data_IF_801489766393
#
_entry.id   IF_801489766393
#
_cell.length_a   1.000
_cell.length_b   1.000
_cell.length_c   1.000
_cell.angle_alpha   90.00
_cell.angle_beta   90.00
_cell.angle_gamma   90.00
#
_symmetry.space_group_name_H-M   'P 1'
#
loop_
_entity.id
_entity.type
_entity.pdbx_description
1 polymer ?
#
# COMPACT_ATOMS: atom_id res chain seq x y z
N UNK A 1 10.08 30.40 -8.02
CA UNK A 1 9.75 31.94 -8.26
C UNK A 1 11.38 31.89 -8.58
N UNK A 2 12.01 31.89 -7.85
CA UNK A 2 13.62 32.39 -7.84
C UNK A 2 14.30 32.73 -9.63
N UNK A 3 13.98 31.33 -10.08
CA UNK A 3 14.44 30.93 -11.32
C UNK A 3 13.69 31.57 -12.34
N UNK A 4 12.61 32.35 -12.01
CA UNK A 4 11.56 33.13 -12.94
C UNK A 4 12.31 34.41 -12.69
N UNK A 5 12.51 34.83 -11.19
CA UNK A 5 13.23 36.08 -11.40
C UNK A 5 14.59 36.50 -11.69
N UNK A 6 15.02 35.73 -11.47
CA UNK A 6 16.60 35.71 -12.56
C UNK A 6 16.42 35.48 -14.02
N UNK A 7 15.52 35.46 -14.76
CA UNK A 7 15.19 35.91 -16.31
C UNK A 7 14.20 36.54 -16.35
N UNK A 8 14.03 37.91 -15.60
CA UNK A 8 13.61 38.76 -15.49
C UNK A 8 11.82 38.52 -15.89
N UNK A 9 11.36 37.33 -15.24
CA UNK A 9 9.93 36.96 -15.92
C UNK A 9 9.44 37.59 -14.70
N UNK A 10 8.48 38.03 -14.60
CA UNK A 10 7.31 38.23 -13.18
C UNK A 10 6.13 37.69 -13.38
N UNK A 11 4.94 37.37 -12.30
CA UNK A 11 3.99 36.73 -12.16
C UNK A 11 3.04 36.96 -11.42
N UNK A 12 1.71 37.66 -12.26
CA UNK A 12 0.87 38.39 -11.35
C UNK A 12 -0.30 37.05 -11.30
N UNK A 13 -0.44 37.22 -9.91
CA UNK A 13 -1.32 36.18 -9.06
C UNK A 13 -3.37 37.24 -9.01
N UNK A 14 -3.57 36.63 -9.95
CA UNK A 14 -5.08 37.68 -10.22
C UNK A 14 -5.71 37.62 -9.11
N UNK A 15 -5.84 36.37 -8.52
CA UNK A 15 -6.83 36.13 -7.50
C UNK A 15 -6.31 37.07 -6.22
N UNK A 16 -5.44 36.68 -6.04
CA UNK A 16 -4.44 37.71 -4.67
C UNK A 16 -4.22 38.89 -5.18
N UNK A 17 -3.98 39.39 -6.29
CA UNK A 17 -3.50 40.84 -6.87
C UNK A 17 -2.02 41.07 -6.21
N UNK A 18 -1.44 39.60 -6.18
CA UNK A 18 -0.24 40.20 -5.68
C UNK A 18 0.79 40.18 -7.59
N UNK A 19 1.54 40.88 -7.57
CA UNK A 19 2.70 41.18 -8.53
C UNK A 19 4.27 40.50 -8.50
N UNK A 20 4.51 39.99 -8.48
CA UNK A 20 6.16 39.56 -8.07
C UNK A 20 7.33 40.36 -8.50
N UNK A 21 6.91 41.52 -9.27
CA UNK A 21 7.47 42.72 -9.40
C UNK A 21 7.82 43.73 -8.33
N UNK A 22 6.74 43.54 -7.44
CA UNK A 22 6.69 44.65 -6.23
C UNK A 22 7.38 43.74 -5.12
N UNK A 23 8.24 44.16 -4.37
CA UNK A 23 9.25 43.31 -3.37
C UNK A 23 8.33 43.10 -2.32
N UNK A 24 7.06 43.89 -2.05
CA UNK A 24 6.36 44.03 -0.95
C UNK A 24 5.11 42.32 -1.16
N UNK A 25 5.26 41.95 -2.47
CA UNK A 25 4.46 40.68 -2.79
C UNK A 25 5.23 39.71 -2.74
N UNK A 26 6.95 39.84 -2.76
CA UNK A 26 7.60 38.26 -2.36
C UNK A 26 7.78 38.28 -1.21
N UNK A 27 7.67 39.50 -0.25
CA UNK A 27 7.37 39.08 1.31
C UNK A 27 6.32 38.15 1.26
N UNK A 28 4.78 39.11 0.92
CA UNK A 28 3.82 37.87 1.60
C UNK A 28 3.57 37.07 0.92
N UNK A 29 4.35 36.46 -0.46
CA UNK A 29 4.34 35.36 -1.35
C UNK A 29 5.10 33.98 -0.39
N UNK A 30 6.14 34.42 0.12
CA UNK A 30 7.03 34.08 0.98
C UNK A 30 6.49 33.84 2.20
N UNK A 31 5.59 34.36 2.66
CA UNK A 31 4.91 34.07 4.11
C UNK A 31 3.78 33.20 3.87
N UNK A 32 3.30 33.35 2.98
CA UNK A 32 1.82 32.50 2.39
C UNK A 32 2.53 31.19 2.18
N UNK A 33 3.94 31.05 1.67
CA UNK A 33 3.90 29.35 1.99
C UNK A 33 4.70 29.15 2.80
N UNK A 34 5.45 30.08 3.67
CA UNK A 34 5.21 29.58 5.33
C UNK A 34 4.53 28.47 6.07
N UNK A 35 3.28 29.59 6.00
CA UNK A 35 2.04 28.94 6.33
C UNK A 35 1.92 27.92 6.08
N UNK A 36 1.28 28.04 5.18
CA UNK A 36 0.92 26.76 3.97
C UNK A 36 2.09 25.49 3.96
N UNK A 37 3.24 25.64 4.30
CA UNK A 37 4.28 24.53 5.06
C UNK A 37 4.14 24.09 6.19
N UNK A 38 3.90 24.93 7.30
CA UNK A 38 3.60 24.47 8.34
C UNK A 38 2.39 24.04 8.83
N UNK A 39 0.70 24.38 8.05
CA UNK A 39 -0.42 23.61 7.83
C UNK A 39 0.04 22.18 7.41
N UNK A 40 0.67 22.32 6.52
CA UNK A 40 0.96 20.70 5.86
C UNK A 40 1.48 19.81 7.23
N UNK A 41 2.54 20.66 7.61
CA UNK A 41 2.90 19.64 8.97
C UNK A 41 2.41 19.39 10.03
N UNK A 42 1.51 20.44 10.58
CA UNK A 42 0.83 20.43 11.24
C UNK A 42 -0.41 19.38 11.12
N UNK A 43 -0.98 18.74 9.66
CA UNK A 43 -1.74 17.92 9.44
C UNK A 43 -1.11 16.29 9.04
N UNK A 44 0.01 16.54 9.18
CA UNK A 44 1.14 15.49 8.89
C UNK A 44 1.18 14.50 10.81
N UNK A 45 1.20 15.63 11.16
CA UNK A 45 1.39 15.36 13.10
C UNK A 45 0.48 14.75 13.72
N UNK A 46 -0.33 15.75 13.30
CA UNK A 46 -2.15 15.20 13.53
C UNK A 46 -2.42 13.80 13.13
N UNK A 47 -2.06 13.79 12.02
CA UNK A 47 -2.17 11.88 11.23
C UNK A 47 -1.73 11.57 12.18
N UNK A 48 0.09 11.22 12.00
CA UNK A 48 0.64 10.63 13.09
C UNK A 48 0.58 10.43 14.54
N UNK A 49 -0.18 11.24 15.22
CA UNK A 49 -0.76 11.18 16.92
C UNK A 49 -1.82 10.48 16.69
N UNK A 50 -2.57 10.59 15.49
CA UNK A 50 -4.26 9.93 15.44
C UNK A 50 -3.56 7.84 15.27
N UNK A 51 -3.00 7.99 14.15
CA UNK A 51 -2.63 6.65 13.79
C UNK A 51 -1.28 5.66 15.15
N UNK A 52 -0.68 6.87 16.10
CA UNK A 52 -0.23 6.49 17.50
C UNK A 52 -1.46 6.47 18.17
N UNK A 53 -2.43 6.43 18.42
CA UNK A 53 -3.65 6.40 19.20
C UNK A 53 -4.24 4.83 19.17
N UNK A 54 -4.84 4.78 17.41
CA UNK A 54 -5.30 3.51 16.91
C UNK A 54 -4.73 2.21 16.60
N UNK A 55 -3.20 2.30 16.50
CA UNK A 55 -2.17 0.98 15.72
C UNK A 55 -2.71 0.10 17.28
N UNK A 56 -2.21 0.71 18.23
CA UNK A 56 -1.91 -0.82 19.89
C UNK A 56 -3.42 -0.74 20.00
N UNK A 57 -4.52 -0.26 19.41
CA UNK A 57 -5.76 -1.16 19.09
C UNK A 57 -6.75 -2.31 17.99
N UNK A 58 -5.15 -2.15 17.18
CA UNK A 58 -5.69 -2.81 16.32
C UNK A 58 -6.69 -2.05 15.20
N UNK A 59 -7.14 -0.91 15.36
CA UNK A 59 -7.91 -0.09 14.44
C UNK A 59 -7.51 0.30 13.08
N UNK A 60 -7.53 -0.66 12.09
CA UNK A 60 -7.13 -0.33 10.31
C UNK A 60 -7.92 -0.77 9.91
N UNK A 61 -7.69 -0.24 8.41
CA UNK A 61 -8.77 -0.49 7.25
C UNK A 61 -8.54 -1.74 6.91
N UNK A 62 -9.11 -2.51 6.95
CA UNK A 62 -8.53 -3.74 6.02
C UNK A 62 -8.52 -3.36 4.23
N UNK A 63 -7.36 -4.13 4.07
CA UNK A 63 -7.38 -4.11 2.31
C UNK A 63 -7.45 -5.16 1.45
N UNK A 64 -8.34 -5.47 0.49
CA UNK A 64 -8.37 -6.32 -0.36
C UNK A 64 -7.05 -6.86 -0.77
N UNK A 65 -6.97 -8.28 -0.75
CA UNK A 65 -6.00 -8.86 -1.67
C UNK A 65 -6.74 -9.87 -2.09
N UNK A 66 -5.72 -10.94 -2.97
CA UNK A 66 -6.34 -12.02 -3.73
C UNK A 66 -6.67 -13.34 -2.89
N UNK A 67 -7.90 -13.37 -3.05
CA UNK A 67 -8.77 -14.31 -1.84
C UNK A 67 -9.81 -13.35 -1.10
N UNK A 68 -10.10 -12.15 -0.97
CA UNK A 68 -10.76 -11.90 -0.39
C UNK A 68 -11.19 -10.31 -0.74
N UNK A 69 -12.63 -9.79 -0.74
CA UNK A 69 -13.70 -8.78 -1.46
C UNK A 69 -14.20 -8.08 0.17
N UNK A 70 -14.19 -7.21 -0.52
CA UNK A 70 -15.24 -6.20 0.72
C UNK A 70 -16.77 -6.34 0.16
N UNK A 71 -17.42 -7.18 1.66
CA UNK A 71 -18.70 -7.68 1.56
C UNK A 71 -19.87 -6.44 1.79
N UNK A 72 -19.53 -4.99 1.25
CA UNK A 72 -20.57 -3.94 1.52
C UNK A 72 -20.83 -3.66 2.95
N UNK A 73 -20.44 -4.54 4.10
CA UNK A 73 -20.49 -3.88 5.63
C UNK A 73 -19.52 -3.13 6.14
N UNK A 74 -19.79 -2.18 6.78
CA UNK A 74 -19.27 -1.38 7.74
C UNK A 74 -18.88 -2.33 9.33
N UNK A 75 -17.58 -2.26 9.58
CA UNK A 75 -17.32 -2.74 11.07
C UNK A 75 -17.14 -1.60 12.11
N UNK A 76 -18.27 -1.66 13.55
CA UNK A 76 -17.62 -0.08 14.28
C UNK A 76 -16.89 -0.56 15.41
N UNK A 77 -15.71 -0.25 16.06
CA UNK A 77 -15.15 -0.41 17.18
C UNK A 77 -15.94 -0.21 18.05
N UNK A 78 -15.74 -0.87 19.13
CA UNK A 78 -15.59 0.10 21.03
C UNK A 78 -15.69 1.31 20.53
N UNK A 79 -14.35 1.76 20.58
CA UNK A 79 -14.09 3.56 20.14
C UNK A 79 -14.77 4.33 19.12
N UNK A 80 -15.33 3.54 18.34
CA UNK A 80 -16.18 4.27 17.30
C UNK A 80 -15.48 4.23 15.88
N UNK A 81 -14.35 3.83 15.77
CA UNK A 81 -13.50 3.72 14.80
C UNK A 81 -14.04 2.97 13.57
N UNK A 82 -14.70 3.53 12.31
CA UNK A 82 -15.08 2.42 11.04
C UNK A 82 -13.69 2.01 10.33
N UNK A 83 -14.49 1.26 9.54
CA UNK A 83 -13.55 0.10 8.56
C UNK A 83 -14.68 -0.85 7.86
N UNK A 84 -14.33 -1.21 6.79
CA UNK A 84 -14.82 -1.99 5.44
C UNK A 84 -14.71 -3.31 6.01
N UNK A 85 -15.62 -3.83 6.28
CA UNK A 85 -15.96 -5.42 6.15
C UNK A 85 -14.94 -6.19 4.86
N UNK A 86 -14.83 -7.10 5.10
CA UNK A 86 -13.90 -8.14 4.36
C UNK A 86 -14.50 -9.80 4.49
N UNK A 87 -14.88 -10.51 3.48
CA UNK A 87 -14.95 -11.65 3.28
C UNK A 87 -14.04 -12.74 2.58
N UNK A 88 -14.29 -13.75 2.57
CA UNK A 88 -13.15 -14.86 1.96
C UNK A 88 -13.90 -14.98 0.55
N UNK A 89 -13.24 -14.91 -0.86
CA UNK A 89 -13.89 -15.13 -1.83
C UNK A 89 -13.46 -16.97 -2.16
N UNK A 90 -13.97 -18.36 -1.86
CA UNK A 90 -13.42 -19.24 -1.53
C UNK A 90 -12.88 -20.05 -2.68
N UNK A 91 -13.21 -19.42 -3.72
CA UNK A 91 -12.95 -19.99 -5.09
C UNK A 91 -11.00 -19.69 -5.35
N UNK A 92 -10.97 -18.30 -4.87
CA UNK A 92 -9.61 -17.20 -4.56
C UNK A 92 -8.75 -18.39 -3.64
N UNK A 93 -9.85 -18.42 -2.39
CA UNK A 93 -8.83 -19.05 -1.20
C UNK A 93 -8.44 -20.37 -1.07
N UNK A 94 -9.01 -21.19 -2.18
CA UNK A 94 -8.82 -22.61 -2.58
C UNK A 94 -7.43 -22.17 -3.54
N UNK A 95 -6.71 -21.32 -4.02
CA UNK A 95 -5.88 -21.03 -5.20
C UNK A 95 -4.73 -20.46 -3.95
N UNK A 96 -5.01 -19.26 -2.85
CA UNK A 96 -4.32 -19.64 -2.04
C UNK A 96 -3.58 -20.59 -1.04
N UNK A 97 -4.61 -21.51 -0.58
CA UNK A 97 -4.02 -22.39 0.42
C UNK A 97 -3.17 -23.37 -0.93
N UNK A 98 -3.88 -23.43 -1.72
CA UNK A 98 -2.96 -24.36 -2.36
C UNK A 98 -1.29 -23.98 -2.87
N UNK A 99 -1.53 -22.59 -3.21
CA UNK A 99 0.10 -22.26 -3.50
C UNK A 99 0.97 -22.35 -2.43
N UNK A 100 0.42 -22.19 -0.81
CA UNK A 100 1.06 -21.92 0.35
C UNK A 100 1.15 -23.63 0.81
N UNK A 101 0.34 -24.54 0.61
CA UNK A 101 0.86 -26.35 0.68
C UNK A 101 2.02 -26.53 -0.78
N UNK A 102 1.87 -26.37 -1.48
CA UNK A 102 3.01 -26.49 -2.73
C UNK A 102 4.70 -26.30 -2.41
N UNK A 103 4.09 -24.43 -1.60
CA UNK A 103 5.90 -24.05 -1.49
C UNK A 103 5.91 -24.66 0.01
N UNK A 104 4.90 -24.86 1.08
CA UNK A 104 5.26 -26.17 1.93
C UNK A 104 6.06 -27.50 1.67
N UNK A 105 5.58 -27.88 0.99
CA UNK A 105 6.18 -28.93 -0.08
C UNK A 105 7.56 -28.77 -0.67
N UNK A 106 8.35 -27.48 -0.47
CA UNK A 106 9.34 -27.41 -1.00
C UNK A 106 9.45 -26.99 -2.66
N UNK A 107 8.31 -26.99 -3.69
CA UNK A 107 8.13 -26.05 -4.66
C UNK A 107 8.89 -24.92 -5.07
N UNK A 108 9.39 -24.89 -6.08
CA UNK A 108 10.06 -23.68 -6.11
C UNK A 108 9.06 -22.57 -6.58
N UNK A 109 9.22 -21.39 -6.01
CA UNK A 109 8.31 -20.58 -6.66
C UNK A 109 7.56 -20.37 -8.31
N UNK A 110 8.94 -20.19 -9.35
CA UNK A 110 8.72 -20.37 -10.71
C UNK A 110 7.27 -21.81 -11.23
N UNK A 111 8.07 -23.28 -10.33
CA UNK A 111 7.28 -24.03 -11.24
C UNK A 111 5.48 -24.06 -10.26
N UNK A 112 5.38 -23.37 -8.85
CA UNK A 112 4.02 -23.18 -8.74
C UNK A 112 3.06 -22.33 -9.99
N UNK A 113 3.77 -21.49 -9.83
CA UNK A 113 3.42 -19.85 -10.78
C UNK A 113 3.45 -21.10 -11.98
N UNK A 114 4.03 -21.90 -13.18
CA UNK A 114 4.03 -22.67 -14.06
C UNK A 114 2.66 -23.81 -13.81
N UNK A 115 2.53 -24.21 -12.51
CA UNK A 115 0.81 -25.31 -12.46
C UNK A 115 0.24 -24.65 -12.42
N UNK A 116 -0.12 -23.00 -12.02
CA UNK A 116 -1.55 -22.37 -11.92
C UNK A 116 -1.96 -21.69 -13.31
N UNK A 117 -0.67 -21.78 -14.07
CA UNK A 117 -0.70 -20.93 -15.42
C UNK A 117 -1.06 -22.39 -16.17
N UNK A 118 -0.68 -22.96 -15.97
CA UNK A 118 -1.15 -24.60 -17.12
C UNK A 118 -2.31 -24.89 -16.77
N UNK A 119 -2.89 -24.60 -15.26
CA UNK A 119 -4.52 -25.21 -15.02
C UNK A 119 -5.38 -23.98 -15.88
N UNK A 120 -4.37 -22.60 -16.38
CA UNK A 120 -5.24 -21.68 -17.10
C UNK A 120 -6.21 -20.50 -15.42
N UNK A 121 -5.87 -20.88 -14.78
CA UNK A 121 -6.03 -19.87 -13.43
C UNK A 121 -5.49 -18.39 -13.84
N UNK A 122 -6.76 -17.55 -13.76
CA UNK A 122 -6.42 -16.20 -14.12
C UNK A 122 -5.48 -15.46 -12.33
N UNK A 123 -4.64 -15.15 -12.73
CA UNK A 123 -3.32 -14.85 -12.30
C UNK A 123 -4.45 -12.85 -11.45
N UNK A 124 -3.72 -12.17 -10.29
CA UNK A 124 -4.45 -11.37 -9.54
C UNK A 124 -3.78 -10.43 -10.62
N UNK A 125 -4.38 -9.52 -10.52
CA UNK A 125 -4.51 -8.09 -11.11
C UNK A 125 -3.85 -7.41 -10.64
N UNK A 126 -2.60 -6.92 -10.37
CA UNK A 126 -1.49 -6.03 -9.73
C UNK A 126 -1.72 -4.86 -9.70
N UNK A 127 -1.80 -3.83 -8.79
CA UNK A 127 -2.12 -2.61 -9.08
C UNK A 127 -1.00 -2.16 -10.50
N UNK A 128 0.31 -2.59 -10.30
CA UNK A 128 0.79 -2.39 -11.43
C UNK A 128 0.49 -2.19 -12.80
N UNK A 129 -0.50 -3.71 -13.25
CA UNK A 129 -1.28 -3.44 -14.37
C UNK A 129 -2.42 -3.11 -14.38
N UNK A 130 -3.28 -2.53 -13.29
CA UNK A 130 -4.15 -1.74 -13.65
C UNK A 130 -3.84 -0.23 -13.68
N UNK A 131 -2.84 -0.01 -13.04
CA UNK A 131 -2.53 1.31 -13.63
C UNK A 131 -2.22 1.55 -15.30
N UNK A 132 -0.82 0.66 -15.55
CA UNK A 132 -0.70 0.64 -16.60
C UNK A 132 -1.57 0.14 -17.74
N UNK A 133 -2.58 -0.47 -17.77
CA UNK A 133 -3.87 -0.82 -18.53
C UNK A 133 -4.62 0.98 -18.60
N UNK A 134 -4.95 1.44 -17.33
CA UNK A 134 -5.01 3.13 -17.60
C UNK A 134 -4.25 3.93 -18.12
N UNK A 135 -3.71 4.43 -17.99
CA UNK A 135 -2.39 4.52 -19.06
C UNK A 135 -1.70 4.51 -19.86
N UNK A 136 -2.30 3.14 -20.67
CA UNK A 136 -2.11 3.03 -21.87
C UNK A 136 -2.90 3.18 -23.24
N UNK A 137 -4.00 4.57 -22.74
CA UNK A 137 -3.66 5.32 -23.74
C UNK A 137 -3.67 5.34 -25.99
N UNK A 138 -1.99 5.40 -25.40
CA UNK A 138 -1.52 5.19 -26.73
C UNK A 138 -0.74 3.77 -26.57
N UNK A 139 -1.29 2.91 -27.78
CA UNK A 139 -0.91 1.86 -28.38
C UNK A 139 0.21 0.82 -28.30
N UNK A 140 1.13 0.57 -27.08
CA UNK A 140 2.14 0.02 -27.03
C UNK A 140 2.11 -0.65 -25.70
N UNK A 141 1.62 -1.76 -25.61
CA UNK A 141 1.51 -2.61 -24.78
C UNK A 141 3.14 -2.99 -25.04
N UNK A 142 3.74 -3.11 -24.30
CA UNK A 142 5.24 -3.72 -24.29
C UNK A 142 4.71 -5.51 -24.15
N UNK A 143 4.56 -6.21 -25.01
CA UNK A 143 3.97 -7.92 -25.41
C UNK A 143 5.05 -8.44 -24.18
N UNK A 144 5.72 -7.81 -23.85
CA UNK A 144 6.47 -8.86 -22.98
C UNK A 144 5.99 -9.17 -21.18
N UNK A 145 5.30 -8.87 -20.97
CA UNK A 145 4.38 -8.47 -19.56
C UNK A 145 3.61 -9.84 -19.66
N UNK A 146 4.38 -11.00 -19.00
CA UNK A 146 3.99 -12.34 -18.93
C UNK A 146 2.40 -12.12 -17.64
N UNK A 147 1.07 -12.44 -18.78
CA UNK A 147 -0.16 -12.53 -18.46
C UNK A 147 -0.22 -13.75 -17.79
N UNK A 148 -0.52 -13.42 -16.18
CA UNK A 148 -0.28 -15.17 -15.85
C UNK A 148 0.34 -15.05 -14.70
N UNK A 149 0.64 -15.77 -13.96
CA UNK A 149 1.23 -16.11 -12.50
C UNK A 149 2.66 -16.28 -13.16
N UNK A 150 3.67 -15.61 -12.15
CA UNK A 150 4.60 -15.51 -12.21
C UNK A 150 5.33 -15.89 -10.73
N UNK A 151 6.31 -16.34 -10.89
CA UNK A 151 7.23 -16.79 -9.16
C UNK A 151 7.68 -15.38 -8.11
N UNK A 152 7.60 -14.59 -8.94
CA UNK A 152 7.50 -12.92 -7.89
C UNK A 152 6.39 -12.82 -7.23
N UNK A 153 4.94 -13.60 -8.08
CA UNK A 153 3.80 -12.92 -7.30
C UNK A 153 3.44 -13.84 -6.24
N UNK A 154 4.04 -15.25 -6.78
CA UNK A 154 3.91 -16.29 -5.25
C UNK A 154 4.70 -15.74 -4.55
N UNK A 155 6.25 -15.40 -4.64
CA UNK A 155 7.24 -15.19 -3.44
C UNK A 155 6.24 -13.32 -2.85
N UNK A 156 5.66 -12.54 -3.12
CA UNK A 156 5.13 -11.23 -2.78
C UNK A 156 3.74 -11.90 -2.28
N UNK A 157 2.98 -13.38 -2.35
CA UNK A 157 2.09 -13.21 -1.83
C UNK A 157 2.28 -14.16 -0.64
N UNK A 158 3.02 -15.16 -0.15
CA UNK A 158 3.55 -15.88 0.76
C UNK A 158 4.29 -15.36 2.02
N UNK A 159 4.56 -13.58 1.95
CA UNK A 159 5.16 -12.82 2.74
C UNK A 159 3.68 -12.27 3.13
N UNK A 160 2.36 -12.31 3.26
CA UNK A 160 1.51 -11.21 3.38
C UNK A 160 0.65 -12.30 4.55
N UNK A 161 1.34 -11.66 6.18
CA UNK A 161 0.40 -12.10 7.21
C UNK A 161 -0.96 -12.08 7.03
N UNK A 162 -1.70 -11.28 6.55
CA UNK A 162 -2.97 -10.78 6.06
C UNK A 162 -3.55 -12.30 5.75
N UNK A 163 -2.84 -13.28 5.26
CA UNK A 163 -3.79 -14.36 4.79
C UNK A 163 -3.94 -15.55 5.73
N UNK A 164 -3.65 -15.49 7.55
CA UNK A 164 -3.76 -15.94 8.78
C UNK A 164 -5.01 -15.05 9.41
N UNK A 165 -5.25 -14.20 8.61
CA UNK A 165 -6.24 -13.64 9.28
C UNK A 165 -5.70 -12.07 10.69
N UNK A 166 -4.26 -11.81 10.57
CA UNK A 166 -3.59 -11.07 11.07
C UNK A 166 -2.87 -9.61 10.55
N UNK A 167 -3.14 -8.48 10.98
CA UNK A 167 -2.72 -7.22 10.39
C UNK A 167 -1.07 -6.76 11.16
N UNK A 168 -0.44 -6.89 10.62
CA UNK A 168 1.30 -6.02 10.78
C UNK A 168 1.17 -4.89 10.42
N UNK A 169 1.14 -3.81 11.39
CA UNK A 169 0.79 -2.61 11.17
C UNK A 169 2.15 -2.07 11.52
N UNK A 170 2.16 -0.59 10.33
CA UNK A 170 3.75 -0.17 10.53
C UNK A 170 5.05 -0.48 9.81
N UNK A 171 4.77 -1.46 8.46
CA UNK A 171 5.70 -1.89 8.07
C UNK A 171 6.65 -0.87 7.53
N UNK A 172 5.93 0.33 7.24
CA UNK A 172 6.57 1.70 6.46
C UNK A 172 6.05 2.75 7.23
N UNK A 173 7.15 3.59 6.99
CA UNK A 173 6.59 5.44 7.67
C UNK A 173 7.09 6.22 6.81
N UNK A 174 6.97 7.19 6.89
CA UNK A 174 7.03 8.51 5.99
C UNK A 174 7.68 9.48 6.79
N UNK A 175 9.52 9.63 6.17
CA UNK A 175 10.61 10.20 6.36
C UNK A 175 10.43 11.73 6.65
N UNK A 176 9.73 12.15 5.58
CA UNK A 176 9.77 13.19 4.61
C UNK A 176 8.34 13.44 4.24
N UNK A 177 7.35 14.41 4.74
CA UNK A 177 6.13 14.60 4.70
C UNK A 177 5.86 15.68 3.30
N UNK A 178 6.94 16.30 3.00
CA UNK A 178 6.90 17.18 1.97
C UNK A 178 7.40 16.12 0.52
N UNK A 179 7.83 15.42 0.49
CA UNK A 179 8.42 14.57 -0.56
C UNK A 179 7.73 13.14 -0.52
N UNK A 180 6.96 12.97 0.40
CA UNK A 180 6.13 11.55 1.14
C UNK A 180 6.95 10.25 0.69
N UNK A 181 8.39 10.71 1.17
CA UNK A 181 9.44 9.55 1.09
C UNK A 181 8.67 8.41 2.17
N UNK A 182 8.88 7.20 1.78
CA UNK A 182 7.91 6.54 2.50
C UNK A 182 9.89 5.20 2.34
N UNK A 183 9.96 5.10 4.04
CA UNK A 183 11.23 4.01 4.64
C UNK A 183 10.19 2.53 4.81
N UNK A 184 11.04 1.33 4.97
CA UNK A 184 10.62 0.26 6.03
C UNK A 184 10.78 0.50 7.19
N UNK A 185 9.99 -0.01 7.81
CA UNK A 185 10.55 0.09 9.44
C UNK A 185 11.08 -1.25 9.71
N UNK A 186 12.36 -1.19 10.08
CA UNK A 186 13.24 -2.17 10.36
C UNK A 186 13.00 -2.56 11.91
N UNK A 187 12.79 -1.47 12.64
CA UNK A 187 12.23 -1.81 14.21
C UNK A 187 12.77 0.15 14.52
N UNK A 188 13.00 0.93 13.68
CA UNK A 188 12.83 2.35 14.21
C UNK A 188 11.37 3.26 14.91
N UNK A 189 10.00 2.31 14.68
CA UNK A 189 9.11 2.80 15.54
C UNK A 189 8.41 1.51 15.72
N UNK A 190 7.88 1.24 16.48
CA UNK A 190 6.65 0.09 17.27
C UNK A 190 5.85 -0.29 15.48
N UNK A 191 6.11 -1.43 15.85
CA UNK A 191 5.23 -2.21 14.77
C UNK A 191 4.29 -3.04 15.72
N UNK A 192 2.65 -3.05 15.19
CA UNK A 192 1.87 -3.55 15.91
C UNK A 192 1.34 -4.81 15.22
N UNK A 193 1.19 -6.21 15.91
CA UNK A 193 0.61 -7.25 14.69
C UNK A 193 -0.37 -7.28 16.06
N UNK A 194 -1.70 -7.47 14.79
CA UNK A 194 -2.86 -7.85 15.41
C UNK A 194 -3.15 -8.91 14.69
N UNK A 195 -4.12 -9.94 15.35
CA UNK A 195 -4.34 -11.39 15.48
C UNK A 195 -6.09 -11.23 15.18
N UNK A 196 -6.74 -12.13 14.53
CA UNK A 196 -7.65 -11.97 13.98
C UNK A 196 -9.00 -10.99 13.62
N UNK A 197 -8.11 -10.41 12.88
CA UNK A 197 -8.77 -9.25 12.03
C UNK A 197 -9.73 -9.19 11.56
N UNK A 198 -9.68 -10.14 10.79
CA UNK A 198 -10.75 -10.53 9.78
C UNK A 198 -10.76 -12.50 9.72
N UNK A 199 -11.52 -13.26 8.66
CA UNK A 199 -11.20 -14.75 8.96
C UNK A 199 -10.23 -14.58 7.65
N UNK A 200 -9.59 -15.83 8.46
CA UNK A 200 -8.08 -16.31 8.05
C UNK A 200 -8.66 -17.74 6.82
N UNK A 201 -7.47 -17.26 5.98
CA UNK A 201 -7.56 -18.33 4.41
C UNK A 201 -6.75 -19.88 4.78
N UNK A 202 -5.37 -19.45 5.53
CA UNK A 202 -4.76 -20.34 6.17
C UNK A 202 -4.35 -20.36 7.65
N UNK A 203 -3.29 -21.73 8.47
CA UNK A 203 -3.72 -21.48 9.65
C UNK A 203 -2.13 -20.51 9.78
N UNK A 204 -1.92 -20.43 10.96
CA UNK A 204 -0.42 -19.63 11.36
C UNK A 204 0.66 -20.69 11.43
N UNK A 205 0.83 -22.04 11.77
CA UNK A 205 1.32 -22.98 11.67
C UNK A 205 1.96 -23.28 9.75
N UNK A 206 1.04 -23.61 9.10
CA UNK A 206 1.20 -23.37 7.49
C UNK A 206 2.32 -22.16 7.26
N UNK A 207 1.61 -20.93 7.82
CA UNK A 207 2.43 -19.64 7.17
C UNK A 207 3.40 -19.16 7.74
N UNK A 208 3.71 -20.66 9.58
CA UNK A 208 5.42 -20.01 9.99
C UNK A 208 6.42 -21.58 8.94
N UNK A 209 6.01 -22.08 8.99
CA UNK A 209 6.69 -22.82 7.53
C UNK A 209 6.66 -22.84 6.37
N UNK A 210 6.33 -21.86 5.99
CA UNK A 210 6.27 -21.31 4.70
C UNK A 210 7.31 -19.84 4.86
N UNK A 211 7.75 -19.57 5.81
CA UNK A 211 8.78 -18.51 6.24
C UNK A 211 9.33 -18.87 6.37
N UNK A 212 10.10 -20.23 7.23
CA UNK A 212 10.87 -21.03 7.62
C UNK A 212 11.74 -21.10 6.00
N UNK A 213 11.10 -21.71 5.38
CA UNK A 213 11.45 -22.00 4.11
C UNK A 213 12.26 -21.10 2.98
N UNK A 214 11.16 -19.80 3.13
CA UNK A 214 11.65 -18.39 2.43
C UNK A 214 12.97 -17.83 2.97
N UNK A 215 13.12 -18.39 4.67
CA UNK A 215 14.38 -18.03 4.79
C UNK A 215 15.71 -18.40 4.59
N UNK A 216 15.40 -19.86 4.60
CA UNK A 216 16.48 -20.63 4.33
C UNK A 216 16.54 -20.79 2.46
N UNK A 217 15.95 -20.22 1.59
CA UNK A 217 16.52 -20.10 0.75
C UNK A 217 17.02 -18.45 0.20
#
# INVERSE_FOLDING_TARGET
LNTLHDNNVTILFEKENLDTADPTSDFILTTLAAIAQEESRSISRNINLGNKMRYPRGEVKNMVIYGYRYNGKMVTTESGYQYRDIEIVEEEAKIVRRIFQEVAEGTAYTDVARGLNYDRIPAPETVAVKARKKNSKKGQLNSNLEEGWTGRIISQMIQRERYTGAVLIQKKYTVDFLNHNTQRNNGELPQYLVKNHHPAIIDEELFETVQEIRRAN
#
